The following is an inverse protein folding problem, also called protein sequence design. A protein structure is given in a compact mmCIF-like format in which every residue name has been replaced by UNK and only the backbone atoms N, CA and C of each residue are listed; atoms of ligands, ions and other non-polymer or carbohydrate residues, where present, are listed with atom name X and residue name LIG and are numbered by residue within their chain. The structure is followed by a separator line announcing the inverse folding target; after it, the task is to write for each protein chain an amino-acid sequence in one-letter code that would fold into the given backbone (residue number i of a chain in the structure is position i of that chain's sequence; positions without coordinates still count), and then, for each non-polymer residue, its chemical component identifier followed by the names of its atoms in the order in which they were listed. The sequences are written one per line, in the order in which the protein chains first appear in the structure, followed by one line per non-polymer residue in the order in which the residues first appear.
data_IF_257479748869
#
_entry.id   IF_257479748869
#
_cell.length_a   1.000
_cell.length_b   1.000
_cell.length_c   1.000
_cell.angle_alpha   90.00
_cell.angle_beta   90.00
_cell.angle_gamma   90.00
#
_symmetry.space_group_name_H-M   'P 1'
#
loop_
_entity.id
_entity.type
_entity.pdbx_description
1 polymer ?
#
# COMPACT_ATOMS: atom_id res chain seq x y z
N UNK A 1 5.48 9.94 -23.53
CA UNK A 1 6.33 8.52 -23.41
C UNK A 1 6.22 7.86 -24.76
N UNK A 2 6.88 7.22 -25.38
CA UNK A 2 6.55 6.05 -26.47
C UNK A 2 5.65 4.73 -25.90
N UNK A 3 5.34 4.59 -25.29
CA UNK A 3 4.62 3.47 -24.30
C UNK A 3 3.49 3.91 -23.56
N UNK A 4 2.49 2.97 -23.22
CA UNK A 4 1.28 3.33 -22.00
C UNK A 4 2.35 3.23 -20.95
N UNK A 5 2.28 4.06 -20.11
CA UNK A 5 3.21 4.31 -18.78
C UNK A 5 2.31 4.97 -17.44
N UNK A 6 0.94 4.95 -17.90
CA UNK A 6 -0.25 5.65 -16.36
C UNK A 6 -0.19 4.25 -15.40
N UNK A 7 0.34 5.06 -13.99
CA UNK A 7 -0.04 4.90 -12.53
C UNK A 7 -0.34 3.11 -12.55
N UNK A 8 -1.29 2.79 -13.11
CA UNK A 8 -1.89 1.61 -13.27
C UNK A 8 -1.68 0.34 -14.13
N UNK A 9 -0.21 0.85 -14.61
CA UNK A 9 0.14 -0.47 -15.85
C UNK A 9 1.18 -1.06 -14.90
N UNK A 10 1.26 -2.81 -15.08
CA UNK A 10 1.94 -3.30 -14.53
C UNK A 10 3.96 -3.18 -14.93
N UNK A 11 4.80 -2.89 -14.27
CA UNK A 11 5.91 -3.52 -14.43
C UNK A 11 6.23 -4.79 -14.31
N UNK A 12 6.94 -5.19 -15.45
CA UNK A 12 7.69 -6.29 -15.90
C UNK A 12 8.58 -6.23 -17.20
N UNK A 13 9.47 -7.04 -16.87
CA UNK A 13 11.05 -7.06 -18.06
C UNK A 13 11.31 -5.43 -18.44
N UNK A 14 11.23 -5.17 -17.25
CA UNK A 14 11.95 -3.06 -17.50
C UNK A 14 13.62 -2.94 -16.86
N UNK A 15 13.66 -1.99 -17.74
CA UNK A 15 14.98 -1.75 -16.95
C UNK A 15 14.70 -0.40 -16.02
N UNK A 16 16.05 -0.03 -15.08
CA UNK A 16 15.66 0.41 -13.58
C UNK A 16 15.02 2.00 -14.23
N UNK A 17 15.42 2.80 -14.77
CA UNK A 17 14.86 3.72 -15.20
C UNK A 17 13.09 3.57 -15.67
N UNK A 18 12.78 2.28 -15.96
CA UNK A 18 11.28 2.33 -16.62
C UNK A 18 10.69 2.01 -15.16
N UNK A 19 11.07 1.11 -14.70
CA UNK A 19 10.05 0.46 -13.47
C UNK A 19 10.46 1.05 -11.81
N UNK A 20 11.39 2.10 -11.89
CA UNK A 20 12.12 2.80 -10.95
C UNK A 20 10.52 3.92 -10.89
N UNK A 21 10.04 4.20 -9.66
CA UNK A 21 9.78 4.92 -9.55
C UNK A 21 7.87 5.13 -10.76
N UNK A 22 7.92 4.39 -11.53
CA UNK A 22 7.05 4.30 -13.12
C UNK A 22 7.38 4.61 -13.84
N UNK A 23 8.73 5.39 -13.41
CA UNK A 23 9.71 6.23 -14.56
C UNK A 23 8.32 7.75 -14.68
N UNK A 24 8.22 8.14 -13.55
CA UNK A 24 7.05 9.10 -12.89
C UNK A 24 7.75 10.55 -12.45
N UNK A 25 9.48 10.46 -12.44
CA UNK A 25 10.15 11.32 -11.60
C UNK A 25 10.42 13.01 -12.37
N UNK A 26 9.78 12.51 -13.39
CA UNK A 26 9.81 14.11 -14.48
C UNK A 26 8.34 14.65 -13.78
N UNK A 27 7.99 14.23 -13.68
CA UNK A 27 5.89 14.31 -13.44
C UNK A 27 5.77 14.42 -11.34
N UNK A 28 6.98 15.52 -10.63
CA UNK A 28 6.41 15.20 -9.38
C UNK A 28 5.45 15.98 -8.82
N UNK A 29 4.45 15.35 -8.19
CA UNK A 29 2.94 16.53 -7.54
C UNK A 29 4.02 17.48 -7.06
N UNK A 30 3.02 18.84 -6.73
CA UNK A 30 3.26 20.04 -5.64
C UNK A 30 3.86 19.53 -4.84
N UNK A 31 4.89 20.67 -3.93
CA UNK A 31 5.45 20.54 -3.39
C UNK A 31 5.26 20.58 -1.69
N UNK A 32 3.72 20.95 -1.69
CA UNK A 32 2.97 21.14 -0.56
C UNK A 32 1.99 19.97 -0.18
N UNK A 33 1.92 19.02 -1.25
CA UNK A 33 0.92 17.81 -0.92
C UNK A 33 1.44 16.22 -0.82
N UNK A 34 1.39 16.24 0.53
CA UNK A 34 1.55 15.38 1.38
C UNK A 34 0.82 14.05 1.65
N UNK A 35 1.68 13.04 1.51
CA UNK A 35 0.41 11.95 2.04
C UNK A 35 0.94 11.86 3.90
N UNK A 36 -0.39 11.60 4.41
CA UNK A 36 -0.08 12.19 6.05
C UNK A 36 -0.20 10.57 6.56
N UNK A 37 0.87 9.77 7.71
CA UNK A 37 0.64 8.62 8.14
C UNK A 37 0.91 9.29 9.89
N UNK A 38 -0.10 8.70 10.47
CA UNK A 38 -0.09 9.25 11.59
C UNK A 38 1.02 8.25 12.64
N UNK A 39 1.66 8.43 13.18
CA UNK A 39 2.33 7.84 14.44
C UNK A 39 1.00 6.85 15.20
N UNK A 40 1.18 5.99 15.28
CA UNK A 40 0.32 4.86 16.23
C UNK A 40 -1.16 4.88 15.78
N UNK A 41 -1.69 5.40 15.17
CA UNK A 41 -2.74 5.82 14.79
C UNK A 41 -2.92 4.61 12.76
N UNK A 42 -3.53 4.84 12.37
CA UNK A 42 -4.59 4.61 10.62
C UNK A 42 -4.32 5.72 9.63
N UNK A 43 -3.77 5.25 8.39
CA UNK A 43 -3.97 6.05 7.20
C UNK A 43 -4.58 5.43 5.49
N UNK A 44 -5.89 5.84 5.45
CA UNK A 44 -6.47 5.45 4.37
C UNK A 44 -5.93 5.42 3.06
N UNK A 45 -5.37 4.82 2.20
CA UNK A 45 -5.60 5.04 0.73
C UNK A 45 -6.41 4.77 -0.11
N UNK A 46 -6.64 5.72 -1.61
CA UNK A 46 -7.72 4.92 -2.65
C UNK A 46 -6.92 4.53 -3.63
N UNK A 47 -7.06 3.10 -3.90
CA UNK A 47 -6.74 2.12 -4.78
C UNK A 47 -7.49 2.21 -5.47
N UNK A 48 -7.13 1.98 -7.07
CA UNK A 48 -7.95 2.20 -7.96
C UNK A 48 -7.46 1.74 -9.45
N UNK A 49 -8.46 0.88 -10.22
CA UNK A 49 -8.29 0.85 -11.84
C UNK A 49 -8.66 2.25 -12.63
N UNK A 50 -9.01 3.41 -11.89
CA UNK A 50 -9.11 4.58 -12.67
C UNK A 50 -9.38 5.55 -11.93
N UNK A 51 -8.59 6.31 -12.16
CA UNK A 51 -8.92 7.55 -10.84
C UNK A 51 -9.67 7.92 -10.88
N UNK A 52 -10.89 7.88 -11.92
CA UNK A 52 -12.08 8.79 -11.91
C UNK A 52 -12.91 7.76 -11.13
N UNK A 53 -12.70 6.51 -10.58
CA UNK A 53 -13.18 5.94 -8.90
C UNK A 53 -12.64 6.31 -7.93
N UNK A 54 -11.93 7.84 -7.44
CA UNK A 54 -11.38 8.07 -6.60
C UNK A 54 -12.11 9.53 -6.18
N UNK A 55 -11.81 9.84 -4.95
CA UNK A 55 -12.19 11.47 -4.55
C UNK A 55 -11.47 12.43 -5.44
N UNK A 56 -10.00 11.82 -6.34
CA UNK A 56 -9.35 12.85 -6.80
C UNK A 56 -9.84 13.14 -8.56
N UNK A 57 -11.02 11.81 -8.92
CA UNK A 57 -11.85 12.20 -9.90
C UNK A 57 -11.88 13.15 -11.25
N UNK A 58 -11.92 14.50 -10.07
CA UNK A 58 -11.73 16.33 -10.81
C UNK A 58 -10.40 16.06 -12.06
N UNK A 59 -9.95 15.71 -11.88
CA UNK A 59 -8.49 15.00 -12.69
C UNK A 59 -8.20 14.04 -13.54
N UNK A 60 -8.94 12.99 -12.92
CA UNK A 60 -9.56 12.23 -14.39
C UNK A 60 -10.04 12.85 -16.00
N UNK A 61 -9.36 12.66 -17.09
CA UNK A 61 -9.79 12.56 -18.45
C UNK A 61 -11.56 11.76 -18.06
N UNK A 62 -11.79 11.36 -18.04
CA UNK A 62 -12.97 10.21 -17.75
C UNK A 62 -14.38 11.33 -16.79
N UNK A 63 -13.62 12.06 -15.93
CA UNK A 63 -14.48 12.87 -14.76
C UNK A 63 -14.71 11.58 -13.44
N UNK A 64 -16.15 11.98 -13.20
CA UNK A 64 -16.74 11.49 -12.05
C UNK A 64 -17.30 10.62 -12.24
N UNK A 65 -16.38 8.65 -11.99
CA UNK A 65 -16.96 7.30 -12.48
C UNK A 65 -17.52 6.74 -10.97
N UNK A 66 -17.22 7.34 -9.56
CA UNK A 66 -17.44 6.84 -8.98
C UNK A 66 -18.49 6.21 -8.21
N UNK A 67 -18.47 4.28 -7.76
CA UNK A 67 -19.58 3.95 -7.49
C UNK A 67 -20.00 4.57 -5.75
N UNK A 68 -20.65 4.99 -5.20
CA UNK A 68 -20.74 5.56 -4.04
C UNK A 68 -21.39 4.69 -3.21
N UNK A 69 -21.75 3.08 -3.74
CA UNK A 69 -22.28 2.15 -3.56
C UNK A 69 -21.27 0.68 -3.08
N UNK A 70 -20.52 1.27 -4.08
CA UNK A 70 -19.53 0.21 -3.81
C UNK A 70 -17.62 0.70 -3.07
N UNK A 71 -17.28 -0.02 -2.47
CA UNK A 71 -15.83 0.10 -1.89
C UNK A 71 -14.83 -1.15 -2.25
N UNK A 72 -15.35 -1.50 -3.69
CA UNK A 72 -14.50 -2.24 -4.19
C UNK A 72 -13.62 -1.36 -5.30
N UNK A 73 -11.90 -2.09 -5.42
CA UNK A 73 -10.82 -1.33 -5.87
C UNK A 73 -11.38 -1.21 -7.78
N UNK A 74 -11.92 -1.75 -7.93
CA UNK A 74 -12.39 -1.47 -9.41
C UNK A 74 -14.14 -1.95 -9.74
N UNK A 75 -15.11 -1.10 -9.41
CA UNK A 75 -16.42 -1.30 -9.70
C UNK A 75 -16.76 -1.24 -10.69
N UNK A 76 -17.57 -2.34 -10.74
CA UNK A 76 -18.27 -3.04 -12.04
C UNK A 76 -17.42 -3.64 -12.86
N UNK A 77 -16.12 -4.46 -12.63
CA UNK A 77 -15.75 -5.08 -13.06
C UNK A 77 -15.56 -6.79 -12.75
N UNK A 78 -14.97 -7.46 -13.39
CA UNK A 78 -14.74 -8.64 -12.37
C UNK A 78 -13.21 -8.56 -11.72
N UNK A 79 -13.22 -9.58 -10.70
CA UNK A 79 -12.42 -10.03 -9.61
C UNK A 79 -11.13 -9.61 -10.34
N UNK A 80 -11.10 -10.42 -11.45
CA UNK A 80 -9.68 -10.78 -12.39
C UNK A 80 -9.21 -9.59 -12.76
N UNK A 81 -10.19 -8.26 -12.74
CA UNK A 81 -9.09 -7.29 -13.39
C UNK A 81 -7.97 -6.69 -11.79
N UNK A 82 -8.41 -7.36 -10.47
CA UNK A 82 -7.29 -6.95 -9.81
C UNK A 82 -6.45 -8.02 -9.53
N UNK A 83 -6.16 -9.06 -10.38
CA UNK A 83 -5.31 -10.40 -10.22
C UNK A 83 -6.06 -11.04 -9.19
N UNK A 84 -7.34 -11.17 -8.70
CA UNK A 84 -7.62 -12.45 -7.77
C UNK A 84 -8.84 -13.04 -8.29
N UNK A 85 -9.36 -14.58 -8.05
CA UNK A 85 -10.12 -15.16 -8.53
C UNK A 85 -11.01 -14.92 -7.51
N UNK A 86 -11.10 -14.19 -6.30
CA UNK A 86 -11.88 -14.17 -5.02
C UNK A 86 -11.35 -13.39 -4.44
N UNK A 87 -12.04 -12.32 -2.78
CA UNK A 87 -11.59 -11.75 -1.52
C UNK A 87 -10.43 -12.50 -0.79
N UNK A 88 -10.65 -14.20 -0.81
CA UNK A 88 -9.50 -15.01 0.23
C UNK A 88 -8.43 -14.96 -0.95
N UNK A 89 -8.35 -14.54 -2.01
CA UNK A 89 -7.07 -14.82 -3.34
C UNK A 89 -5.92 -13.54 -3.23
N UNK A 90 -6.29 -12.30 -2.89
CA UNK A 90 -5.69 -11.20 -2.65
C UNK A 90 -4.48 -11.45 -1.95
N UNK A 91 -3.50 -10.74 -1.93
CA UNK A 91 -1.79 -11.67 -1.48
C UNK A 91 -1.06 -10.61 -0.35
N UNK A 92 -1.88 -9.22 -0.18
CA UNK A 92 -1.50 -8.28 0.48
C UNK A 92 -0.41 -7.33 -0.49
N UNK A 93 -0.90 -5.86 -0.06
CA UNK A 93 0.40 -5.01 -0.19
C UNK A 93 0.93 -4.13 0.75
N UNK A 94 1.78 -3.40 0.19
CA UNK A 94 2.73 -2.44 1.34
C UNK A 94 3.16 -1.46 1.28
N UNK A 95 3.54 -0.37 1.81
CA UNK A 95 3.88 0.69 2.06
C UNK A 95 5.26 1.05 2.49
N UNK A 96 5.97 1.35 1.80
CA UNK A 96 7.56 1.54 2.15
C UNK A 96 7.69 2.90 2.22
N UNK A 97 9.20 3.36 3.27
CA UNK A 97 9.25 4.60 3.50
C UNK A 97 11.00 4.94 3.22
N UNK A 98 11.43 5.92 2.43
CA UNK A 98 12.59 6.27 2.98
C UNK A 98 12.83 7.56 3.32
N UNK A 99 13.46 7.82 4.34
CA UNK A 99 14.15 9.34 5.19
C UNK A 99 14.93 10.31 4.06
N UNK A 100 14.17 10.32 2.88
CA UNK A 100 15.50 11.41 2.00
C UNK A 100 13.81 12.52 1.73
N UNK A 101 14.29 13.76 1.34
CA UNK A 101 13.70 14.95 0.94
C UNK A 101 13.74 15.22 -0.48
N UNK A 102 14.63 14.80 -0.93
CA UNK A 102 15.00 14.38 -2.53
C UNK A 102 14.93 13.21 -3.48
N UNK A 103 13.99 13.29 -4.30
CA UNK A 103 13.79 11.86 -4.73
C UNK A 103 15.10 11.61 -5.42
N UNK A 104 15.92 12.13 -5.87
CA UNK A 104 17.16 11.87 -6.88
C UNK A 104 18.14 10.95 -5.72
N UNK A 105 18.36 11.37 -4.48
CA UNK A 105 18.62 11.10 -3.45
C UNK A 105 18.50 9.57 -2.80
N UNK A 106 16.94 9.01 -3.73
CA UNK A 106 16.73 7.59 -2.48
C UNK A 106 16.91 6.84 -4.86
N UNK A 107 17.80 5.92 -3.26
CA UNK A 107 17.89 4.27 -4.35
C UNK A 107 16.45 3.17 -3.52
N UNK A 108 16.69 2.28 -4.20
CA UNK A 108 15.79 1.16 -3.96
C UNK A 108 16.53 0.33 -2.46
N UNK A 109 17.27 0.33 -1.84
CA UNK A 109 18.09 -0.21 -1.28
C UNK A 109 17.46 0.85 0.36
N UNK A 110 17.78 2.22 0.11
CA UNK A 110 16.67 3.05 0.91
C UNK A 110 15.68 2.84 2.09
N UNK A 111 14.61 1.68 1.10
CA UNK A 111 13.12 2.21 1.21
C UNK A 111 13.37 0.77 2.53
N UNK A 112 12.44 1.20 3.45
CA UNK A 112 11.99 0.18 4.57
C UNK A 112 10.14 0.01 4.34
N UNK A 113 9.90 -1.29 4.53
CA UNK A 113 8.28 -1.01 4.63
C UNK A 113 8.12 -1.44 5.83
N UNK A 114 7.26 -0.65 5.96
CA UNK A 114 6.58 -0.33 7.51
C UNK A 114 5.41 -0.12 7.99
N UNK A 115 4.40 -0.73 7.18
CA UNK A 115 3.06 -1.11 7.12
C UNK A 115 2.61 -2.04 6.05
N UNK A 116 1.42 -3.07 6.16
CA UNK A 116 1.64 -4.06 5.10
C UNK A 116 -0.28 -4.09 5.60
N UNK A 117 -0.92 -4.06 4.12
CA UNK A 117 -2.56 -4.97 4.43
C UNK A 117 -2.78 -6.23 3.49
N UNK A 118 -3.08 -7.18 4.07
CA UNK A 118 -3.12 -8.35 3.38
C UNK A 118 -4.48 -8.31 2.44
N UNK A 119 -5.86 -7.92 2.85
CA UNK A 119 -6.68 -7.59 1.78
C UNK A 119 -6.42 -6.72 0.77
N UNK A 120 -5.10 -6.44 0.76
CA UNK A 120 -4.61 -5.03 -0.50
C UNK A 120 -5.10 -6.02 -1.84
N UNK A 121 -5.44 -5.59 -3.08
CA UNK A 121 -5.97 -4.63 -3.36
C UNK A 121 -7.69 -4.68 -3.57
N UNK A 122 -8.31 -5.68 -2.36
CA UNK A 122 -10.01 -5.77 -2.99
C UNK A 122 -10.62 -4.42 -2.63
N UNK A 123 -10.04 -3.52 -1.63
CA UNK A 123 -10.96 -2.80 -1.24
C UNK A 123 -10.47 -1.18 -2.13
N UNK A 124 -11.48 -0.37 -2.83
CA UNK A 124 -10.63 1.22 -3.02
C UNK A 124 -10.04 1.75 -1.69
N UNK A 125 -10.81 1.61 -0.61
CA UNK A 125 -10.29 2.35 0.29
C UNK A 125 -9.66 1.10 1.29
N UNK A 126 -8.14 1.34 1.10
CA UNK A 126 -7.38 0.31 1.99
C UNK A 126 -6.85 1.40 3.23
N UNK A 127 -7.16 0.71 4.80
CA UNK A 127 -6.82 1.18 5.45
C UNK A 127 -5.73 0.92 5.97
N UNK A 128 -4.17 1.08 5.90
CA UNK A 128 -2.46 0.84 6.66
C UNK A 128 -2.85 1.26 8.24
N UNK A 129 -2.20 0.54 9.18
CA UNK A 129 -1.98 0.82 10.34
C UNK A 129 -0.05 1.05 10.59
N UNK A 130 0.09 2.57 11.22
CA UNK A 130 1.34 2.66 11.01
C UNK A 130 1.73 2.60 12.53
N UNK A 131 3.23 1.79 12.33
CA UNK A 131 3.84 1.62 13.54
C UNK A 131 3.73 3.39 14.97
N UNK A 132 3.68 3.15 16.13
CA UNK A 132 3.56 4.21 17.25
C UNK A 132 5.17 5.15 17.40
N UNK A 133 6.09 4.27 16.74
CA UNK A 133 7.32 4.79 17.42
C UNK A 133 7.92 5.64 15.78
N UNK A 134 7.54 5.74 14.81
CA UNK A 134 7.67 5.92 13.78
C UNK A 134 9.19 7.27 13.93
N UNK A 135 9.56 7.79 13.38
CA UNK A 135 9.91 8.97 13.30
C UNK A 135 9.83 9.91 12.61
N UNK A 136 9.99 11.17 12.87
CA UNK A 136 9.71 12.21 11.72
C UNK A 136 10.46 12.46 10.79
N UNK A 137 9.95 12.98 9.49
CA UNK A 137 10.09 12.96 8.15
C UNK A 137 11.48 14.24 8.17
N UNK A 138 12.40 14.66 7.69
CA UNK A 138 12.92 15.68 7.41
C UNK A 138 12.10 16.64 6.96
N UNK A 139 13.16 17.75 6.96
CA UNK A 139 12.00 19.15 6.75
C UNK A 139 11.29 18.98 5.44
N UNK A 140 11.84 18.72 4.42
CA UNK A 140 11.15 18.24 3.18
C UNK A 140 10.16 17.33 2.95
N UNK A 141 9.97 16.65 3.98
CA UNK A 141 9.00 15.31 3.78
C UNK A 141 9.95 13.89 3.85
N UNK A 142 9.34 13.11 3.63
CA UNK A 142 9.98 11.79 3.19
C UNK A 142 9.61 11.56 1.62
N UNK A 143 10.17 10.31 1.67
CA UNK A 143 9.23 9.78 -0.20
C UNK A 143 9.17 8.25 0.36
N UNK A 144 7.48 7.86 -0.19
CA UNK A 144 6.99 6.40 0.07
C UNK A 144 6.38 6.27 -0.99
N UNK A 145 6.58 4.78 -1.36
CA UNK A 145 6.01 3.94 -2.43
C UNK A 145 5.28 2.93 -2.21
N UNK A 146 3.38 2.60 -2.75
CA UNK A 146 2.79 1.64 -2.24
C UNK A 146 3.75 0.45 -3.38
N UNK A 147 3.89 -0.92 -2.96
CA UNK A 147 4.16 -1.99 -3.46
C UNK A 147 2.84 -2.80 -3.71
N UNK A 148 3.07 -3.94 -4.60
CA UNK A 148 1.70 -4.80 -4.72
C UNK A 148 2.13 -6.03 -6.15
N UNK A 149 2.29 -7.42 -5.07
CA UNK A 149 2.55 -8.46 -6.39
C UNK A 149 1.17 -9.21 -5.71
N UNK A 150 0.70 -9.56 -7.10
CA UNK A 150 -0.27 -10.66 -6.64
C UNK A 150 -0.14 -11.99 -6.82
N UNK A 151 -1.06 -13.35 -7.08
CA UNK A 151 -0.96 -14.53 -6.81
C UNK A 151 -0.80 -14.78 -8.44
N UNK A 152 -0.29 -16.08 -8.51
CA UNK A 152 -0.12 -16.71 -9.89
C UNK A 152 -1.41 -17.25 -11.09
N UNK A 153 -2.72 -17.05 -10.19
CA UNK A 153 -3.56 -18.05 -10.16
C UNK A 153 -4.28 -17.36 -11.25
N UNK A 154 -4.32 -15.69 -11.43
CA UNK A 154 -5.29 -14.43 -12.17
C UNK A 154 -4.30 -13.86 -12.69
N UNK A 155 -4.20 -13.89 -13.77
CA UNK A 155 -3.34 -12.86 -14.91
C UNK A 155 -1.66 -13.56 -15.31
N UNK A 156 -1.13 -12.85 -16.04
CA UNK A 156 -0.06 -12.79 -15.82
C UNK A 156 1.06 -12.18 -15.00
N UNK A 157 1.77 -13.08 -14.19
CA UNK A 157 2.96 -12.01 -13.47
C UNK A 157 3.62 -10.62 -13.51
N UNK A 158 3.56 -9.39 -12.43
CA UNK A 158 4.00 -8.46 -12.27
C UNK A 158 4.38 -8.13 -11.12
N UNK A 159 5.17 -6.77 -11.02
CA UNK A 159 5.15 -5.81 -9.29
C UNK A 159 4.32 -4.69 -10.33
N UNK A 160 3.64 -4.02 -9.01
CA UNK A 160 3.14 -2.44 -8.91
C UNK A 160 4.01 -1.62 -8.09
N UNK A 161 4.19 -0.75 -8.62
CA UNK A 161 5.18 0.76 -7.86
C UNK A 161 4.54 1.81 -8.22
N UNK A 162 3.93 2.90 -7.30
CA UNK A 162 3.40 4.06 -7.31
C UNK A 162 4.32 5.11 -6.06
N UNK A 163 4.88 5.57 -6.18
CA UNK A 163 5.84 6.46 -5.50
C UNK A 163 5.30 7.98 -5.41
N UNK A 164 5.20 8.50 -4.14
CA UNK A 164 4.83 9.65 -3.35
C UNK A 164 5.31 10.38 -2.47
N UNK A 165 5.21 11.28 -2.00
CA UNK A 165 5.57 12.43 -1.29
C UNK A 165 4.66 12.01 -0.24
N UNK A 166 5.11 11.81 1.65
CA UNK A 166 4.78 11.12 2.52
C UNK A 166 5.15 11.99 3.41
N UNK A 167 5.10 12.28 4.28
CA UNK A 167 5.20 12.83 6.03
C UNK A 167 4.61 11.75 7.28
N UNK A 168 5.40 11.81 8.03
CA UNK A 168 5.19 11.28 9.54
C UNK A 168 4.22 12.18 10.30
N UNK A 169 3.32 11.92 11.39
CA UNK A 169 2.69 13.06 11.70
C UNK A 169 2.09 12.35 12.98
N UNK A 170 1.70 13.03 13.66
CA UNK A 170 1.26 12.58 15.32
C UNK A 170 2.77 13.05 16.53
N UNK A 171 2.65 11.60 17.89
CA UNK A 171 4.04 11.76 18.42
C UNK A 171 4.37 11.01 17.93
N UNK A 172 6.00 11.94 17.09
CA UNK A 172 6.62 11.13 16.42
C UNK A 172 7.98 10.27 17.38
N UNK A 173 8.33 9.29 16.83
CA UNK A 173 9.68 8.27 17.70
C UNK A 173 11.01 9.80 17.63
N UNK A 174 12.17 9.16 18.08
CA UNK A 174 13.63 9.77 17.88
C UNK A 174 14.31 8.77 17.51
N UNK A 175 13.99 7.44 17.34
CA UNK A 175 15.02 6.00 17.01
C UNK A 175 14.81 6.07 15.16
N UNK A 176 16.06 6.31 14.51
CA UNK A 176 16.03 6.22 13.50
C UNK A 176 15.24 4.80 12.54
N UNK A 177 14.81 4.34 11.56
CA UNK A 177 14.79 3.44 11.14
C UNK A 177 16.12 2.32 10.80
N UNK A 178 16.60 1.73 11.18
CA UNK A 178 17.20 0.52 10.59
C UNK A 178 17.77 0.42 9.33
N UNK A 179 18.84 -0.16 9.17
CA UNK A 179 19.18 -0.36 7.29
C UNK A 179 18.96 -1.52 6.99
N UNK A 180 17.72 -1.56 5.96
CA UNK A 180 16.68 -2.21 5.23
C UNK A 180 17.44 -3.30 5.02
N UNK A 181 17.28 -4.46 5.35
CA UNK A 181 17.64 -5.54 4.90
C UNK A 181 16.78 -6.04 3.41
N UNK A 182 17.15 -7.43 2.87
CA UNK A 182 16.60 -8.48 2.35
C UNK A 182 15.45 -9.31 2.76
N UNK A 183 14.39 -9.51 2.19
CA UNK A 183 13.31 -10.27 2.42
C UNK A 183 13.26 -11.72 2.31
N UNK A 184 12.90 -12.43 3.23
CA UNK A 184 13.62 -14.08 2.73
C UNK A 184 11.99 -14.83 2.96
N UNK A 185 12.02 -15.49 1.79
CA UNK A 185 10.41 -16.45 2.03
C UNK A 185 10.73 -17.78 3.15
N UNK A 186 10.60 -17.00 4.42
CA UNK A 186 10.22 -18.08 5.54
C UNK A 186 9.01 -18.95 5.89
N UNK A 187 8.01 -18.18 5.41
CA UNK A 187 6.93 -18.88 6.15
C UNK A 187 6.36 -19.81 5.23
N UNK A 188 4.88 -20.82 5.59
CA UNK A 188 4.39 -22.21 4.94
C UNK A 188 4.02 -21.71 3.97
N UNK A 189 4.25 -22.64 2.83
CA UNK A 189 4.04 -22.36 1.64
C UNK A 189 3.92 -23.66 0.98
N UNK A 190 2.64 -24.50 0.82
CA UNK A 190 2.31 -26.03 1.00
C UNK A 190 2.12 -26.22 -0.86
N UNK A 191 1.84 -24.94 -1.41
CA UNK A 191 1.74 -24.58 -2.68
C UNK A 191 3.11 -25.08 -3.10
N UNK A 192 4.04 -24.76 -2.71
CA UNK A 192 5.87 -25.12 -3.54
C UNK A 192 6.09 -26.38 -2.27
N UNK A 193 5.37 -26.93 -1.79
CA UNK A 193 5.93 -28.38 -1.55
C UNK A 193 6.84 -28.24 0.31
N UNK A 194 6.41 -26.81 0.88
CA UNK A 194 6.71 -26.75 1.78
C UNK A 194 5.90 -26.31 2.92
N UNK A 195 5.13 -27.25 3.82
CA UNK A 195 3.99 -26.81 4.52
C UNK A 195 4.14 -26.18 5.70
N UNK A 196 5.31 -25.97 6.18
CA UNK A 196 5.61 -25.44 7.68
C UNK A 196 6.46 -24.36 7.41
N UNK A 197 6.40 -23.44 8.21
CA UNK A 197 7.36 -22.42 8.05
C UNK A 197 8.76 -22.15 8.58
N UNK A 198 9.79 -21.77 8.30
CA UNK A 198 10.74 -21.70 9.24
C UNK A 198 11.21 -20.39 9.33
N UNK A 199 10.87 -20.27 10.77
CA UNK A 199 10.63 -18.97 11.56
C UNK A 199 12.10 -18.26 11.31
N UNK A 200 13.30 -19.18 11.82
CA UNK A 200 14.73 -18.94 11.52
C UNK A 200 15.51 -18.50 10.41
N UNK A 201 14.67 -18.91 9.62
CA UNK A 201 14.64 -18.05 7.74
C UNK A 201 14.55 -16.77 8.00
N UNK A 202 13.83 -15.92 8.50
CA UNK A 202 13.30 -14.90 8.14
C UNK A 202 14.27 -13.58 8.71
N UNK A 203 14.08 -12.62 7.75
CA UNK A 203 14.51 -11.51 8.20
C UNK A 203 13.70 -10.78 9.35
N UNK A 204 14.14 -10.76 10.25
CA UNK A 204 13.48 -9.55 11.91
C UNK A 204 14.63 -8.39 11.58
N UNK A 205 13.41 -7.30 11.26
CA UNK A 205 14.08 -5.76 11.06
C UNK A 205 13.51 -5.11 10.24
N UNK A 206 13.69 -3.71 10.01
CA UNK A 206 13.21 -3.29 8.63
C UNK A 206 13.59 -3.96 7.38
N UNK A 207 12.65 -4.15 6.47
CA UNK A 207 12.96 -5.30 4.97
C UNK A 207 12.76 -4.08 4.23
N UNK A 208 13.22 -4.03 2.92
CA UNK A 208 13.29 -3.82 1.47
C UNK A 208 11.86 -4.25 0.94
N UNK A 209 11.63 -3.17 0.13
CA UNK A 209 10.07 -3.46 -0.69
C UNK A 209 11.04 -4.68 -1.90
N UNK A 210 10.19 -5.86 -2.31
CA UNK A 210 10.18 -6.46 -3.61
C UNK A 210 10.39 -6.27 -4.68
N UNK A 211 11.54 -5.71 -5.16
CA UNK A 211 11.74 -5.77 -6.67
C UNK A 211 12.05 -7.00 -7.50
N UNK A 212 11.16 -7.56 -7.82
CA UNK A 212 10.70 -8.92 -9.13
C UNK A 212 10.56 -8.39 -10.45
N UNK A 213 10.84 -9.68 -11.21
CA UNK A 213 10.63 -9.54 -12.59
C UNK A 213 11.26 -8.74 -13.31
N UNK A 214 11.80 -8.04 -13.19
CA UNK A 214 12.47 -6.76 -14.10
C UNK A 214 14.05 -6.93 -14.90
N UNK A 215 14.69 -6.23 -15.40
CA UNK A 215 15.95 -6.60 -16.37
C UNK A 215 16.74 -6.10 -15.54
N UNK A 216 17.06 -5.47 -14.72
CA UNK A 216 17.88 -4.65 -13.66
C UNK A 216 17.54 -4.67 -12.53
N UNK A 217 17.92 -4.70 -11.25
CA UNK A 217 18.26 -4.24 -10.19
C UNK A 217 16.96 -5.04 -9.30
N UNK A 218 16.56 -6.11 -9.74
CA UNK A 218 15.58 -7.56 -8.84
C UNK A 218 16.54 -7.48 -7.39
N UNK A 219 15.96 -7.80 -6.55
CA UNK A 219 16.53 -8.37 -5.33
C UNK A 219 15.69 -9.42 -5.06
N UNK A 220 14.82 -9.57 -5.38
CA UNK A 220 14.07 -11.04 -5.41
C UNK A 220 14.02 -11.66 -7.16
N UNK A 221 14.64 -13.23 -6.64
CA UNK A 221 14.45 -13.74 -7.58
C UNK A 221 13.78 -15.35 -7.81
N UNK A 222 12.69 -15.12 -7.63
CA UNK A 222 11.35 -16.18 -7.46
C UNK A 222 10.74 -16.36 -8.87
N UNK A 223 11.21 -17.80 -9.16
CA UNK A 223 9.91 -18.06 -10.63
C UNK A 223 8.93 -17.77 -10.48
N UNK A 224 8.36 -17.62 -11.75
CA UNK A 224 6.78 -17.02 -12.46
C UNK A 224 5.52 -17.57 -11.42
N UNK A 225 5.44 -18.64 -11.10
CA UNK A 225 4.68 -19.60 -10.45
C UNK A 225 4.95 -19.43 -8.66
N UNK A 226 6.04 -18.74 -8.23
CA UNK A 226 6.20 -18.91 -6.81
C UNK A 226 6.59 -16.87 -6.48
N UNK A 227 5.84 -16.29 -6.62
CA UNK A 227 5.97 -14.88 -6.45
C UNK A 227 5.82 -14.54 -5.42
N UNK A 228 6.86 -13.14 -5.14
CA UNK A 228 7.25 -13.02 -3.32
C UNK A 228 5.95 -11.97 -3.13
N UNK A 229 4.98 -12.47 -2.07
CA UNK A 229 3.78 -12.09 -1.41
C UNK A 229 3.86 -11.04 0.21
N UNK A 230 3.47 -9.95 -0.18
CA UNK A 230 3.67 -9.08 0.92
C UNK A 230 2.39 -9.48 2.53
N UNK A 231 3.06 -10.49 2.32
CA UNK A 231 2.55 -11.82 3.92
C UNK A 231 3.46 -12.18 4.43
N UNK A 232 2.57 -13.62 5.40
CA UNK A 232 3.54 -14.14 6.39
C UNK A 232 4.58 -14.70 5.43
N UNK A 233 4.27 -15.48 4.18
CA UNK A 233 5.22 -15.89 3.77
C UNK A 233 6.76 -15.67 3.21
N UNK A 234 6.69 -14.39 3.52
CA UNK A 234 8.00 -13.25 3.86
C UNK A 234 8.44 -12.81 5.21
N UNK A 235 7.07 -13.30 6.27
CA UNK A 235 7.34 -12.46 7.14
C UNK A 235 7.20 -11.50 7.96
N UNK A 236 6.02 -10.93 6.64
CA UNK A 236 5.67 -9.45 7.04
C UNK A 236 4.12 -9.67 8.24
N UNK A 237 4.11 -9.06 8.68
CA UNK A 237 2.48 -9.18 9.83
C UNK A 237 2.02 -8.21 8.93
N UNK A 238 0.32 -8.86 9.27
CA UNK A 238 -0.67 -7.82 8.52
C UNK A 238 -0.52 -6.69 9.47
N UNK A 239 -0.82 -5.09 9.05
CA UNK A 239 -1.14 -4.21 9.66
C UNK A 239 0.67 -3.65 9.67
N UNK A 240 0.64 -2.78 10.67
CA UNK A 240 2.19 -2.08 11.29
C UNK A 240 3.10 -3.00 11.59
N UNK A 241 4.15 -2.68 10.57
CA UNK A 241 5.11 -3.75 10.63
C UNK A 241 6.55 -3.63 11.92
N UNK A 242 6.73 -4.37 12.69
CA UNK A 242 7.37 -4.56 14.13
C UNK A 242 8.95 -4.63 13.97
N UNK A 243 9.68 -4.04 15.04
CA UNK A 243 11.18 -3.97 14.70
C UNK A 243 12.00 -3.31 13.58
N UNK A 244 10.95 -2.18 13.35
CA UNK A 244 11.72 -1.36 12.24
C UNK A 244 12.92 -0.23 12.99
N UNK A 245 13.02 -0.38 14.25
CA UNK A 245 14.30 0.50 14.75
C UNK A 245 15.37 0.05 15.41
N UNK A 246 15.53 -1.00 14.35
CA UNK A 246 16.86 -2.02 14.74
C UNK A 246 17.49 -2.34 13.40
N UNK A 247 19.05 -2.89 12.99
CA UNK A 247 19.19 -3.89 12.26
C UNK A 247 19.01 -4.52 12.09
N UNK A 248 18.43 -5.59 10.57
CA UNK A 248 18.25 -6.83 10.12
C UNK A 248 18.81 -7.89 10.98
N UNK A 249 17.92 -8.86 11.22
CA UNK A 249 18.82 -10.03 11.85
C UNK A 249 18.32 -11.35 11.00
N UNK A 250 19.09 -12.35 10.85
CA UNK A 250 18.59 -13.96 10.86
C UNK A 250 18.61 -14.79 11.34
N UNK A 251 17.93 -15.29 11.74
CA UNK A 251 18.35 -16.49 12.84
C UNK A 251 19.00 -15.58 14.15
N UNK A 252 18.75 -14.84 14.70
CA UNK A 252 19.81 -14.00 15.87
C UNK A 252 21.09 -13.25 15.34
N UNK A 253 21.70 -13.84 14.40
CA UNK A 253 22.59 -13.18 13.75
C UNK A 253 22.17 -11.51 12.64
N UNK A 254 23.37 -10.69 12.66
CA UNK A 254 23.51 -9.72 11.54
C UNK A 254 23.23 -10.35 10.61
N UNK A 255 21.88 -9.66 9.56
CA UNK A 255 21.50 -10.55 8.11
C UNK A 255 22.94 -9.29 7.74
N UNK A 256 23.41 -10.15 6.05
CA UNK A 256 24.18 -9.82 5.38
C UNK A 256 23.82 -8.57 5.10
N UNK A 257 24.44 -7.12 4.71
CA UNK A 257 24.20 -6.29 4.06
C UNK A 257 23.34 -6.56 2.51
N UNK A 258 22.79 -5.70 2.45
CA UNK A 258 22.37 -6.08 0.78
C UNK A 258 23.76 -5.28 -0.26
N UNK A 259 24.10 -6.16 -1.15
CA UNK A 259 25.19 -5.71 -1.89
C UNK A 259 25.20 -4.59 -2.36
N UNK A 260 26.03 -3.67 -2.10
CA UNK A 260 26.13 -2.51 -2.57
C UNK A 260 26.20 -2.12 -4.38
N UNK A 261 24.71 -2.25 -5.03
CA UNK A 261 25.15 -1.59 -6.01
C UNK A 261 25.87 -0.86 -7.17
N UNK A 262 27.12 -0.91 -7.59
CA UNK A 262 27.72 0.08 -8.00
C UNK A 262 26.64 0.96 -8.63
N UNK A 263 27.24 2.63 -8.29
CA UNK A 263 25.90 3.43 -9.29
C UNK A 263 25.72 3.29 -11.02
N UNK A 264 24.70 2.76 -11.17
CA UNK A 264 24.19 2.40 -12.44
C UNK A 264 24.54 3.91 -12.64
N UNK A 265 25.34 4.85 -14.00
CA UNK A 265 25.61 5.71 -14.52
C UNK A 265 24.38 6.58 -14.86
N UNK A 266 23.43 7.79 -13.91
CA UNK A 266 22.69 8.07 -14.65
C UNK A 266 22.63 8.26 -16.24
N UNK A 267 21.70 8.30 -17.24
CA UNK A 267 22.26 8.58 -18.44
C UNK A 267 22.71 10.03 -18.93
N UNK A 268 23.84 9.69 -19.44
CA UNK A 268 24.68 11.18 -19.69
C UNK A 268 23.76 11.87 -20.10
N UNK A 269 23.49 13.27 -19.74
CA UNK A 269 23.10 14.25 -20.21
C UNK A 269 23.82 14.79 -21.58
N UNK A 270 23.20 14.48 -21.98
CA UNK A 270 24.02 15.08 -23.51
C UNK A 270 23.79 16.08 -23.64
N UNK A 271 25.50 16.49 -23.40
CA UNK A 271 26.14 17.75 -23.35
C UNK A 271 25.65 19.01 -24.21
N UNK A 272 24.33 19.58 -23.19
CA UNK A 272 24.13 21.35 -24.12
C UNK A 272 25.44 21.75 -24.29
N UNK A 273 25.24 22.07 -26.29
CA UNK A 273 25.89 22.77 -26.65
C UNK A 273 26.66 24.14 -25.85
N UNK A 274 28.50 23.65 -25.70
CA UNK A 274 29.30 24.52 -24.60
C UNK A 274 28.68 26.24 -25.21
N UNK A 275 28.53 27.11 -24.21
CA UNK A 275 28.12 28.51 -24.42
C UNK A 275 28.99 29.02 -25.45
N UNK A 276 28.14 29.65 -26.15
CA UNK A 276 29.20 30.32 -27.55
C UNK A 276 29.79 31.57 -26.66
N UNK A 277 31.24 32.02 -27.01
CA UNK A 277 31.67 33.44 -26.77
C UNK A 277 30.65 34.31 -26.98
N UNK A 278 30.43 35.22 -25.94
CA UNK A 278 29.85 36.43 -25.82
C UNK A 278 30.44 37.24 -27.21
N UNK A 279 28.83 37.80 -27.98
CA UNK A 279 29.73 38.64 -28.53
C UNK A 279 29.51 40.00 -27.61
N UNK A 280 30.50 40.83 -28.48
CA UNK A 280 30.79 41.80 -28.21
C UNK A 280 29.53 43.20 -28.01
N UNK A 281 29.49 43.69 -26.71
CA UNK A 281 28.00 44.76 -26.15
C UNK A 281 28.11 45.72 -27.10
N UNK A 282 27.06 46.11 -27.64
CA UNK A 282 26.43 46.84 -28.60
C UNK A 282 27.11 48.21 -27.71
N UNK A 283 27.28 49.27 -28.50
CA UNK A 283 28.02 50.86 -27.54
C UNK A 283 26.52 51.02 -27.42
N UNK A 284 26.64 52.36 -26.06
CA UNK A 284 25.34 52.90 -25.66
C UNK A 284 24.78 53.69 -25.75
N UNK A 285 23.58 53.47 -26.37
CA UNK A 285 22.84 54.86 -26.70
C UNK A 285 22.71 56.08 -25.92
N UNK A 286 22.41 57.53 -26.55
CA UNK A 286 22.51 58.29 -26.02
C UNK A 286 21.69 58.66 -25.24
N UNK A 287 21.56 59.16 -23.50
CA UNK A 287 20.63 59.46 -22.57
C UNK A 287 19.24 59.95 -23.29
N UNK A 288 18.23 59.62 -22.21
CA UNK A 288 16.96 60.16 -22.70
C UNK A 288 16.83 61.30 -21.57
N UNK A 289 16.65 62.76 -22.09
CA UNK A 289 16.41 63.86 -21.43
C UNK A 289 15.51 63.50 -19.98
N UNK A 290 15.89 64.69 -19.31
CA UNK A 290 15.32 64.61 -17.85
C UNK A 290 13.75 64.80 -18.20
N UNK A 291 12.80 63.83 -17.83
CA UNK A 291 11.34 63.88 -18.05
C UNK A 291 10.74 64.62 -16.34
N UNK A 292 9.85 65.62 -16.22
CA UNK A 292 9.49 66.92 -15.07
C UNK A 292 8.88 65.88 -13.86
N UNK A 293 9.09 65.92 -12.75
CA UNK A 293 8.94 65.43 -11.70
C UNK A 293 6.98 65.26 -11.48
N UNK A 294 6.77 64.45 -11.02
CA UNK A 294 5.53 63.81 -11.06
C UNK A 294 4.58 64.92 -9.85
N UNK A 295 3.31 65.14 -10.41
CA UNK A 295 2.24 65.95 -9.36
C UNK A 295 2.13 65.37 -8.25
N UNK A 296 1.96 66.03 -6.85
CA UNK A 296 1.26 65.04 -5.69
C UNK A 296 -0.01 64.57 -5.69
N UNK A 297 -0.13 63.35 -5.40
CA UNK A 297 -1.75 62.99 -5.17
C UNK A 297 -3.02 63.81 -4.46
N UNK A 298 -3.84 63.76 -5.37
CA UNK A 298 -5.07 64.62 -4.35
C UNK A 298 -5.07 63.87 -2.71
N UNK A 299 -5.92 64.90 -2.34
CA UNK A 299 -6.11 63.96 -0.89
C UNK A 299 -7.32 63.39 -0.98
N UNK A 300 -7.49 62.24 0.34
CA UNK A 300 -8.38 61.22 0.30
C UNK A 300 -9.63 62.08 0.66
N UNK A 301 -10.22 62.00 -0.04
CA UNK A 301 -11.94 62.03 0.31
C UNK A 301 -12.63 61.37 1.04
N UNK A 302 -13.75 61.60 2.15
CA UNK A 302 -14.12 61.03 3.34
C UNK A 302 -14.76 60.11 3.03
N UNK A 303 -14.71 58.39 3.48
CA UNK A 303 -15.61 57.20 3.06
C UNK A 303 -17.08 57.76 3.59
N UNK A 304 -18.42 57.08 3.12
CA UNK A 304 -19.60 57.22 3.11
C UNK A 304 -19.92 56.98 4.55
N UNK A 305 -21.07 57.31 4.98
CA UNK A 305 -21.49 56.88 6.48
C UNK A 305 -22.41 55.27 6.45
N UNK A 306 -21.83 54.84 7.39
CA UNK A 306 -22.73 53.56 7.65
C UNK A 306 -24.38 54.09 7.50
N UNK A 307 -24.85 52.80 6.87
CA UNK A 307 -26.23 52.52 6.21
C UNK A 307 -26.95 51.97 7.22
N UNK A 308 -28.00 52.57 7.95
CA UNK A 308 -28.70 52.21 9.38
C UNK A 308 -28.85 50.48 9.36
N UNK A 309 -28.55 49.67 10.30
CA UNK A 309 -28.82 48.48 10.46
C UNK A 309 -30.18 47.87 11.04
N UNK A 310 -31.15 47.43 9.69
CA UNK A 310 -32.54 47.10 10.02
C UNK A 310 -32.44 46.30 11.27
N UNK A 311 -33.20 46.77 12.22
CA UNK A 311 -33.75 45.93 13.38
C UNK A 311 -34.23 44.03 13.08
N UNK A 312 -33.61 43.27 13.51
CA UNK A 312 -34.84 41.96 13.44
C UNK A 312 -36.11 41.96 14.06
N UNK A 313 -36.90 41.85 13.96
CA UNK A 313 -38.18 41.96 14.55
C UNK A 313 -38.53 40.63 14.94
N UNK A 314 -38.55 40.96 16.53
CA UNK A 314 -38.66 39.55 17.27
C UNK A 314 -39.87 38.21 16.62
N UNK A 315 -39.30 37.47 16.42
CA UNK A 315 -40.38 36.70 16.42
C UNK A 315 -41.61 35.99 17.24
N UNK A 316 -42.86 35.87 16.56
CA UNK A 316 -44.09 35.64 17.70
C UNK A 316 -43.88 34.57 18.66
N UNK A 317 -43.72 34.64 19.76
CA UNK A 317 -44.11 33.58 20.92
C UNK A 317 -45.31 32.73 20.39
N UNK A 318 -45.20 31.76 19.98
CA UNK A 318 -45.84 30.45 19.61
C UNK A 318 -46.18 29.78 21.02
N UNK A 319 -47.24 30.33 21.71
CA UNK A 319 -48.04 29.72 22.59
C UNK A 319 -48.08 28.36 22.94
N UNK A 320 -47.35 27.25 23.40
CA UNK A 320 -48.05 25.52 23.65
C UNK A 320 -48.75 25.29 24.38
N UNK A 321 -50.15 25.64 23.89
CA UNK A 321 -51.78 25.12 24.67
C UNK A 321 -51.20 23.50 23.94
N UNK A 322 -51.92 22.51 24.63
CA UNK A 322 -51.90 21.30 24.70
C UNK A 322 -53.32 20.69 24.35
N UNK A 323 -52.86 19.68 23.11
CA UNK A 323 -53.96 19.29 22.20
C UNK A 323 -54.04 17.68 22.51
N UNK A 324 -55.38 17.28 22.69
CA UNK A 324 -55.94 16.55 23.02
C UNK A 324 -55.63 14.28 22.94
N UNK A 325 -55.87 14.24 24.07
CA UNK A 325 -56.08 12.69 24.51
C UNK A 325 -56.76 12.43 23.13
N UNK A 326 -56.42 11.12 22.89
CA UNK A 326 -57.66 10.14 21.95
C UNK A 326 -57.83 9.26 22.88
N UNK A 327 -59.38 8.65 22.50
CA UNK A 327 -59.90 7.45 23.64
C UNK A 327 -59.36 5.91 22.93
N UNK A 328 -59.69 5.25 23.86
CA UNK A 328 -59.13 3.61 23.93
C UNK A 328 -60.12 3.30 23.03
N UNK A 329 -59.25 1.96 22.16
CA UNK A 329 -60.29 0.92 21.62
C UNK A 329 -59.56 -0.77 21.23
N UNK A 330 -60.03 -1.16 21.88
CA UNK A 330 -59.16 -2.86 21.81
C UNK A 330 -59.35 -3.06 20.81
N UNK A 331 -58.40 -4.14 20.85
CA UNK A 331 -58.65 -5.84 20.13
C UNK A 331 -57.25 -6.57 20.59
N UNK A 332 -57.66 -7.64 20.85
CA UNK A 332 -57.15 -9.23 20.95
C UNK A 332 -55.60 -9.35 20.67
N UNK A 333 -55.08 -9.92 22.19
CA UNK A 333 -54.47 -10.96 22.50
C UNK A 333 -54.33 -12.27 21.68
N UNK A 334 -53.01 -12.45 20.93
CA UNK A 334 -52.69 -13.80 20.92
C UNK A 334 -51.28 -14.12 21.47
N UNK A 335 -51.10 -15.04 21.99
CA UNK A 335 -49.96 -15.22 22.56
C UNK A 335 -49.01 -16.32 21.55
N UNK A 336 -47.80 -16.20 22.22
CA UNK A 336 -46.78 -17.23 22.57
C UNK A 336 -46.12 -17.56 23.29
N UNK A 337 -46.35 -18.72 23.89
CA UNK A 337 -45.07 -18.85 25.45
C UNK A 337 -44.31 -19.20 24.48
N UNK A 338 -42.58 -18.53 25.35
CA UNK A 338 -41.76 -19.62 25.58
C UNK A 338 -41.15 -18.93 26.58
N UNK A 339 -40.24 -19.60 27.56
CA UNK A 339 -39.73 -19.95 28.57
C UNK A 339 -38.44 -19.42 28.83
N UNK A 340 -38.21 -18.17 29.80
CA UNK A 340 -36.39 -18.00 29.97
C UNK A 340 -36.33 -18.20 31.42
N UNK A 341 -35.25 -18.56 31.62
CA UNK A 341 -34.30 -19.18 32.97
C UNK A 341 -33.04 -17.97 32.54
N UNK A 342 -32.91 -17.46 33.92
CA UNK A 342 -31.98 -17.01 33.84
C UNK A 342 -30.30 -17.53 34.00
N UNK A 343 -29.43 -17.06 33.63
CA UNK A 343 -27.60 -17.51 34.42
C UNK A 343 -27.58 -16.50 35.87
N UNK A 344 -27.24 -17.62 36.51
CA UNK A 344 -26.34 -16.91 37.73
C UNK A 344 -24.70 -17.87 37.38
N UNK A 345 -23.85 -16.55 38.01
CA UNK A 345 -22.22 -16.60 38.39
C UNK A 345 -21.89 -18.17 38.60
N UNK A 346 -20.57 -17.72 37.95
CA UNK A 346 -19.11 -18.82 38.57
C UNK A 346 -18.53 -18.41 39.73
N UNK A 347 -18.30 -19.69 40.14
CA UNK A 347 -17.35 -19.89 40.83
C UNK A 347 -16.48 -21.09 41.29
N UNK A 348 -15.48 -21.44 41.14
CA UNK A 348 -14.38 -22.43 41.02
C UNK A 348 -14.78 -23.84 42.04
N UNK A 349 -13.64 -24.56 41.34
CA UNK A 349 -13.10 -25.44 42.21
C UNK A 349 -12.63 -26.90 41.19
N UNK A 350 -10.99 -27.04 41.57
CA UNK A 350 -10.08 -27.79 41.44
C UNK A 350 -10.46 -29.24 41.59
N UNK A 351 -9.64 -30.09 40.93
CA UNK A 351 -9.82 -31.67 40.73
C UNK A 351 -8.68 -32.12 39.46
N UNK A 352 -7.79 -33.45 40.39
CA UNK A 352 -6.21 -33.43 39.91
C UNK A 352 -6.94 -34.96 39.04
N UNK A 353 -5.81 -35.61 38.04
CA UNK A 353 -6.13 -36.78 37.45
C UNK A 353 -5.29 -37.67 37.79
N UNK A 354 -5.31 -39.44 38.06
CA UNK A 354 -4.78 -40.15 37.97
C UNK A 354 -5.34 -40.77 37.41
N UNK A 355 -4.81 -42.18 37.18
CA UNK A 355 -4.73 -43.00 35.66
C UNK A 355 -5.56 -44.18 35.41
N UNK A 356 -5.80 -45.04 34.45
CA UNK A 356 -5.81 -46.53 34.00
C UNK A 356 -6.32 -46.72 32.85
N UNK A 357 -5.98 -47.25 32.03
CA UNK A 357 -5.49 -48.47 31.75
C UNK A 357 -5.00 -48.94 30.32
N UNK A 358 -4.35 -49.98 30.07
CA UNK A 358 -3.13 -50.18 29.47
C UNK A 358 -3.87 -50.86 28.05
N UNK A 359 -3.05 -50.43 27.23
CA UNK A 359 -3.28 -51.83 25.55
C UNK A 359 -2.16 -52.38 25.07
N UNK A 360 -1.92 -53.50 24.72
CA UNK A 360 -0.89 -54.02 24.62
C UNK A 360 -0.47 -54.11 22.76
N UNK A 361 0.78 -54.54 23.05
CA UNK A 361 1.58 -53.93 21.46
C UNK A 361 1.13 -55.61 20.82
N UNK A 362 1.13 -55.68 19.75
CA UNK A 362 1.20 -57.40 18.95
C UNK A 362 1.82 -56.82 17.62
N UNK A 363 3.01 -57.17 17.09
CA UNK A 363 3.85 -57.25 15.89
C UNK A 363 2.74 -58.25 14.77
N UNK A 364 3.63 -58.34 13.70
CA UNK A 364 4.03 -58.34 12.13
C UNK A 364 2.58 -59.37 11.60
N UNK A 365 2.43 -58.74 9.87
CA UNK A 365 2.83 -59.62 9.25
C UNK A 365 1.57 -59.90 7.79
N UNK A 366 1.66 -58.85 6.94
CA UNK A 366 1.88 -59.53 6.00
C UNK A 366 1.82 -58.69 4.26
N UNK A 367 2.16 -58.72 3.29
CA UNK A 367 2.35 -58.12 1.82
C UNK A 367 0.99 -58.51 1.22
N UNK A 368 0.81 -57.06 0.53
CA UNK A 368 -0.56 -57.20 -0.51
C UNK A 368 0.09 -56.10 -1.60
N UNK A 369 0.72 -57.17 -2.94
CA UNK A 369 1.10 -55.58 -3.69
C UNK A 369 -0.25 -55.24 -4.90
N UNK A 370 -0.12 -53.79 -4.27
CA UNK A 370 -1.43 -53.03 -4.73
C UNK A 370 -0.84 -52.19 -6.49
N UNK A 371 -0.95 -52.69 -7.67
CA UNK A 371 -0.45 -51.71 -8.71
C UNK A 371 -0.88 -50.46 -8.89
N UNK A 372 -0.58 -49.56 -8.41
CA UNK A 372 -0.57 -48.55 -8.72
C UNK A 372 -0.73 -47.61 -10.53
N UNK A 373 -2.38 -47.62 -10.41
CA UNK A 373 -2.99 -47.11 -11.45
C UNK A 373 -2.43 -45.45 -11.78
N UNK A 374 -1.67 -45.22 -12.41
CA UNK A 374 -1.00 -43.77 -12.89
C UNK A 374 -2.50 -43.25 -13.04
N UNK A 375 -2.17 -41.57 -12.48
CA UNK A 375 -3.28 -40.49 -12.93
C UNK A 375 -3.56 -40.11 -13.98
N UNK A 376 -4.27 -39.21 -14.60
CA UNK A 376 -4.77 -38.79 -15.59
C UNK A 376 -3.50 -38.06 -16.55
N UNK A 377 -2.79 -37.25 -15.37
CA UNK A 377 -1.78 -36.71 -15.54
C UNK A 377 0.04 -36.70 -15.84
N UNK A 378 0.14 -37.89 -15.67
CA UNK A 378 1.15 -38.67 -15.82
C UNK A 378 1.40 -39.04 -17.44
N UNK A 379 0.19 -39.33 -17.84
CA UNK A 379 -0.09 -39.77 -19.43
C UNK A 379 -0.05 -38.71 -20.34
N UNK A 380 0.05 -37.68 -19.42
CA UNK A 380 0.22 -36.45 -20.23
C UNK A 380 1.30 -36.09 -20.48
N UNK A 381 2.25 -35.66 -19.62
CA UNK A 381 3.84 -35.82 -19.70
C UNK A 381 4.72 -36.53 -20.31
N UNK A 382 4.13 -38.02 -20.26
CA UNK A 382 5.02 -38.86 -20.73
C UNK A 382 4.89 -39.11 -22.65
N UNK A 383 3.67 -37.97 -22.93
CA UNK A 383 3.20 -38.47 -24.34
C UNK A 383 3.61 -36.87 -24.96
N UNK A 384 4.54 -35.73 -24.18
CA UNK A 384 5.31 -34.78 -24.86
C UNK A 384 6.77 -35.33 -25.06
N UNK A 385 7.22 -35.80 -24.03
CA UNK A 385 8.45 -36.32 -24.21
C UNK A 385 8.77 -37.19 -25.11
N UNK A 386 8.31 -38.07 -25.74
CA UNK A 386 8.22 -39.12 -26.56
C UNK A 386 8.44 -38.23 -27.98
N UNK A 387 7.78 -36.69 -28.05
CA UNK A 387 7.45 -36.13 -29.59
C UNK A 387 8.66 -35.15 -29.56
N UNK A 388 9.56 -34.77 -28.44
CA UNK A 388 10.75 -34.05 -28.63
C UNK A 388 11.83 -34.80 -28.98
N UNK A 389 12.09 -36.03 -29.53
CA UNK A 389 13.66 -37.05 -29.67
C UNK A 389 13.04 -37.31 -30.63
N UNK A 390 12.52 -36.92 -31.93
CA UNK A 390 12.63 -36.81 -33.36
C UNK A 390 12.44 -35.35 -33.93
N UNK A 391 13.02 -34.38 -33.80
CA UNK A 391 13.28 -33.55 -34.96
C UNK A 391 14.90 -32.76 -34.63
#
# INVERSE_FOLDING_TARGET
MSYDNRPVVPLYSMNFDQWWFHNHLAYPPHSTDFMEFPAGGSATMEISCDKGYTSYYASSPGGDNRDLSSNLTCPGQPTTAIHANNQADVAGCAIAIAYKSDINDVQPEDFAIFTVNYMCPWFLETTFQIPADMPACPEGGCICAWNWIHKPDSGAEQIYMNGFQCKITGQTGNTPIGTPGLARRCGADPDNGKPDAVPSNCTVGPVQPFYWYQNERNNMFEGTYSPPLYNALYGFTDGAQPNLFQNPTIGGSAAPAPPAQSPTSAPAQTPSPAPQSPTPAPSPAPAPSSAPAPAPPPSSEPAPAPSPSSTPEPAPSSSSEPAPVPPPSSSTVLEPSTSVVAPTSSVAVTATPNPTQQCKRRDAGEKKRTTRRSSPVERHIKKRLTRDSTH
#
